data_IF_125413882364
#
_entry.id   IF_125413882364
#
_cell.length_a   1.000
_cell.length_b   1.000
_cell.length_c   1.000
_cell.angle_alpha   90.00
_cell.angle_beta   90.00
_cell.angle_gamma   90.00
#
_symmetry.space_group_name_H-M   'P 1'
#
loop_
_entity.id
_entity.type
_entity.pdbx_description
1 polymer ?
#
# COMPACT_ATOMS: atom_id res chain seq x y z
N UNK A 1 10.49 40.53 -1.53
CA UNK A 1 9.10 39.94 -1.28
C UNK A 1 8.94 38.65 -2.49
N UNK A 2 9.01 37.36 -2.27
CA UNK A 2 9.07 36.17 -3.51
C UNK A 2 7.13 36.07 -3.23
N UNK A 3 6.59 35.76 -4.08
CA UNK A 3 5.67 35.25 -4.51
C UNK A 3 5.94 34.02 -4.87
N UNK A 4 6.02 33.11 -3.41
CA UNK A 4 5.35 31.58 -3.51
C UNK A 4 4.18 31.07 -3.71
N UNK A 5 4.13 30.98 -5.04
CA UNK A 5 2.84 30.66 -5.82
C UNK A 5 2.46 29.16 -4.87
N UNK A 6 0.94 29.43 -3.99
CA UNK A 6 0.76 28.21 -3.69
C UNK A 6 0.12 26.93 -4.51
N UNK A 7 1.09 25.85 -4.49
CA UNK A 7 1.03 24.83 -5.63
C UNK A 7 -0.30 23.97 -5.43
N UNK A 8 -0.84 24.55 -4.36
CA UNK A 8 -2.60 23.59 -4.00
C UNK A 8 -3.79 24.36 -4.78
N UNK A 9 -4.33 24.11 -5.27
CA UNK A 9 -6.01 24.51 -5.93
C UNK A 9 -6.74 24.98 -4.30
N UNK A 10 -7.35 25.17 -4.21
CA UNK A 10 -8.10 26.97 -4.76
C UNK A 10 -6.49 27.98 -4.65
N UNK A 11 -6.56 29.12 -5.71
CA UNK A 11 -5.61 30.25 -5.74
C UNK A 11 -6.10 30.97 -4.58
N UNK A 12 -5.48 31.74 -4.21
CA UNK A 12 -5.53 32.74 -3.20
C UNK A 12 -6.67 33.41 -2.54
N UNK A 13 -7.38 33.13 -1.60
CA UNK A 13 -8.59 33.86 -0.94
C UNK A 13 -9.24 33.21 -1.15
N UNK A 14 -10.15 32.09 -1.22
CA UNK A 14 -10.55 30.94 -1.43
C UNK A 14 -10.74 29.75 -0.17
N UNK A 15 -11.61 29.32 0.63
CA UNK A 15 -11.53 28.62 1.28
C UNK A 15 -11.82 27.11 1.01
N UNK A 16 -11.36 25.94 0.80
CA UNK A 16 -12.10 24.77 0.52
C UNK A 16 -12.95 24.39 1.15
N UNK A 17 -14.53 24.06 0.66
CA UNK A 17 -15.49 24.03 0.74
C UNK A 17 -15.56 22.58 1.57
N UNK A 18 -16.46 22.52 2.41
CA UNK A 18 -16.82 21.87 3.37
C UNK A 18 -16.77 19.83 3.41
N UNK A 19 -17.25 19.71 1.68
CA UNK A 19 -16.75 18.31 1.15
C UNK A 19 -15.63 18.06 0.79
N UNK A 20 -15.08 18.99 0.45
CA UNK A 20 -13.13 19.09 0.35
C UNK A 20 -12.23 19.21 1.76
N UNK A 21 -12.97 19.21 2.75
CA UNK A 21 -12.43 19.81 3.96
C UNK A 21 -10.81 19.39 4.04
N UNK A 22 -10.17 18.13 3.44
CA UNK A 22 -9.37 17.22 4.15
C UNK A 22 -8.37 17.86 3.30
N UNK A 23 -8.64 18.47 2.22
CA UNK A 23 -7.29 19.87 1.59
C UNK A 23 -6.57 21.15 2.34
N UNK A 24 -7.88 21.48 3.58
CA UNK A 24 -7.35 22.17 4.23
C UNK A 24 -6.16 21.77 5.24
N UNK A 25 -6.01 20.47 5.18
CA UNK A 25 -4.83 20.29 6.31
C UNK A 25 -3.22 19.96 5.09
N UNK A 26 -3.58 20.19 4.07
CA UNK A 26 -2.20 20.10 3.14
C UNK A 26 -0.84 20.60 3.78
N UNK A 27 -0.62 21.81 4.48
CA UNK A 27 -0.07 22.70 4.72
C UNK A 27 0.20 22.99 6.08
N UNK A 28 -0.48 21.90 7.15
CA UNK A 28 -0.66 21.62 8.56
C UNK A 28 -0.17 20.17 9.03
N UNK A 29 0.85 20.37 8.50
CA UNK A 29 1.66 19.34 9.18
C UNK A 29 1.38 17.92 10.18
N UNK A 30 0.92 18.83 11.55
CA UNK A 30 0.85 18.42 12.66
C UNK A 30 -0.43 17.51 12.82
N UNK A 31 -1.14 18.39 12.25
CA UNK A 31 -2.48 17.81 12.05
C UNK A 31 -3.14 16.82 11.15
N UNK A 32 -2.21 17.10 9.81
CA UNK A 32 -2.24 16.25 8.58
C UNK A 32 -1.32 14.71 9.25
N UNK A 33 -0.81 14.78 10.11
CA UNK A 33 0.19 13.87 10.98
C UNK A 33 -0.82 12.97 11.87
N UNK A 34 -2.11 13.44 12.76
CA UNK A 34 -2.84 13.26 13.49
C UNK A 34 -3.86 12.81 12.69
N UNK A 35 -4.10 13.39 11.03
CA UNK A 35 -5.28 12.75 10.33
C UNK A 35 -5.35 10.91 9.81
N UNK A 36 -3.53 11.21 9.47
CA UNK A 36 -3.09 9.48 8.89
C UNK A 36 -2.61 8.46 9.79
N UNK A 37 -2.36 8.90 11.38
CA UNK A 37 -2.31 8.31 12.61
C UNK A 37 -3.63 7.58 12.84
N UNK A 38 -4.63 8.47 13.54
CA UNK A 38 -6.08 8.11 13.30
C UNK A 38 -6.27 6.94 12.19
N UNK A 39 -6.20 7.67 10.96
CA UNK A 39 -6.70 6.24 9.95
C UNK A 39 -5.68 4.89 9.97
N UNK A 40 -4.89 5.02 10.05
CA UNK A 40 -4.49 3.73 10.74
C UNK A 40 -4.48 3.25 12.04
N UNK A 41 -5.00 3.60 12.79
CA UNK A 41 -6.02 3.28 13.99
C UNK A 41 -6.94 2.67 13.62
N UNK A 42 -7.84 3.01 12.22
CA UNK A 42 -8.99 2.69 12.40
C UNK A 42 -8.50 0.91 11.16
N UNK A 43 -7.90 0.92 10.42
CA UNK A 43 -7.21 -0.12 9.82
C UNK A 43 -7.20 -1.07 10.55
N UNK A 44 -6.22 -0.61 11.70
CA UNK A 44 -6.01 -1.73 13.09
C UNK A 44 -7.02 -2.02 13.82
N UNK A 45 -8.02 -1.05 14.26
CA UNK A 45 -9.50 -1.26 14.68
C UNK A 45 -10.53 -2.80 13.46
N UNK A 46 -10.56 -2.29 12.19
CA UNK A 46 -11.10 -3.17 11.51
C UNK A 46 -10.38 -4.07 11.55
N UNK A 47 -8.96 -4.68 11.89
CA UNK A 47 -8.52 -6.14 11.22
C UNK A 47 -8.71 -6.94 12.87
N UNK A 48 -8.65 -5.66 13.36
CA UNK A 48 -8.67 -6.73 15.52
C UNK A 48 -10.38 -6.80 15.67
N UNK A 49 -11.07 -5.90 15.57
CA UNK A 49 -12.73 -6.39 15.43
C UNK A 49 -13.05 -7.29 14.91
N UNK A 50 -12.57 -7.52 13.66
CA UNK A 50 -13.52 -8.11 12.50
C UNK A 50 -12.50 -9.56 12.27
N UNK A 51 -11.57 -9.58 12.75
CA UNK A 51 -10.92 -10.90 13.45
C UNK A 51 -11.83 -11.35 14.48
N UNK A 52 -12.30 -10.84 15.30
CA UNK A 52 -12.85 -11.54 16.69
C UNK A 52 -14.16 -11.65 16.22
N UNK A 53 -14.90 -10.59 14.94
CA UNK A 53 -16.68 -11.07 15.00
C UNK A 53 -16.33 -12.07 13.87
N UNK A 54 -15.51 -12.28 12.76
CA UNK A 54 -15.10 -13.72 12.69
C UNK A 54 -15.09 -15.12 13.35
N UNK A 55 -14.66 -14.72 14.07
CA UNK A 55 -13.90 -15.81 14.95
C UNK A 55 -14.97 -16.25 15.96
N UNK A 56 -16.07 -15.24 16.06
CA UNK A 56 -17.31 -15.00 17.40
C UNK A 56 -18.49 -15.98 16.42
N UNK A 57 -18.28 -16.46 15.06
CA UNK A 57 -19.70 -16.92 14.53
C UNK A 57 -18.52 -17.67 13.43
N UNK A 58 -17.32 -18.30 13.35
CA UNK A 58 -17.12 -19.27 13.23
C UNK A 58 -17.28 -20.61 13.77
N UNK A 59 -17.59 -21.57 12.66
CA UNK A 59 -17.80 -23.03 12.75
C UNK A 59 -16.74 -23.97 12.19
N UNK A 60 -16.24 -24.64 12.95
CA UNK A 60 -15.14 -25.33 12.05
C UNK A 60 -15.78 -26.43 11.58
N UNK A 61 -16.65 -27.25 11.55
CA UNK A 61 -17.28 -28.22 11.26
C UNK A 61 -17.68 -27.65 9.37
N UNK A 62 -17.95 -26.39 9.23
CA UNK A 62 -18.06 -25.93 7.77
C UNK A 62 -16.54 -25.50 7.31
N UNK A 63 -16.64 -25.52 5.88
CA UNK A 63 -15.58 -24.93 5.19
C UNK A 63 -15.43 -23.50 5.12
N UNK A 64 -13.93 -23.10 5.53
CA UNK A 64 -13.93 -21.53 6.00
C UNK A 64 -14.35 -20.49 4.76
N UNK A 65 -14.34 -20.99 3.16
CA UNK A 65 -14.85 -20.49 2.37
C UNK A 65 -16.43 -19.84 2.39
N UNK A 66 -17.50 -21.05 2.86
CA UNK A 66 -18.79 -20.43 2.93
C UNK A 66 -18.84 -19.97 3.84
N UNK A 67 -18.23 -19.60 4.74
CA UNK A 67 -18.65 -18.72 6.20
C UNK A 67 -18.63 -17.43 6.02
N UNK A 68 -17.85 -16.64 4.72
CA UNK A 68 -18.05 -15.25 4.58
C UNK A 68 -16.95 -14.62 5.39
N UNK A 69 -15.61 -15.52 5.30
CA UNK A 69 -14.59 -15.19 5.79
C UNK A 69 -13.62 -14.57 5.36
N UNK A 70 -13.12 -13.45 5.77
CA UNK A 70 -12.31 -13.15 5.00
C UNK A 70 -10.51 -12.46 5.17
N UNK A 71 -10.33 -13.10 7.14
CA UNK A 71 -9.59 -12.63 7.94
C UNK A 71 -9.31 -13.83 8.29
N UNK A 72 -9.95 -14.65 8.50
CA UNK A 72 -9.43 -16.09 9.27
C UNK A 72 -8.79 -16.91 8.24
N UNK A 73 -9.12 -17.01 7.08
CA UNK A 73 -8.46 -17.43 6.26
C UNK A 73 -6.86 -16.86 5.75
N UNK A 74 -6.79 -16.25 5.79
CA UNK A 74 -5.21 -14.66 6.15
C UNK A 74 -4.32 -15.61 7.40
N UNK A 75 -4.82 -15.62 8.80
CA UNK A 75 -4.15 -16.31 9.57
C UNK A 75 -4.08 -18.13 8.98
N UNK A 76 -5.24 -18.59 8.77
CA UNK A 76 -4.40 -20.25 8.69
C UNK A 76 -3.53 -20.00 7.83
N UNK A 77 -3.63 -19.35 6.80
CA UNK A 77 -2.19 -19.85 5.18
C UNK A 77 -1.17 -19.30 5.97
N UNK A 78 -0.74 -18.36 7.26
CA UNK A 78 0.11 -18.03 7.71
C UNK A 78 0.82 -19.23 8.95
N UNK A 79 -0.32 -20.62 8.59
CA UNK A 79 0.13 -21.76 9.53
C UNK A 79 -0.18 -21.61 11.16
N UNK A 80 -1.35 -20.20 11.15
CA UNK A 80 -1.79 -20.54 13.02
C UNK A 80 -2.96 -20.85 12.49
N UNK A 81 -2.90 -22.01 13.77
CA UNK A 81 -3.88 -22.94 14.15
C UNK A 81 -4.51 -23.83 13.02
N UNK A 82 -3.96 -24.73 12.20
CA UNK A 82 -3.72 -25.53 11.10
C UNK A 82 -2.92 -26.54 11.35
N UNK A 83 -3.77 -27.66 11.71
CA UNK A 83 -3.48 -28.72 10.88
C UNK A 83 -3.31 -29.11 9.57
N UNK A 84 -2.91 -31.01 9.68
CA UNK A 84 -3.87 -31.83 8.13
C UNK A 84 -4.73 -31.50 7.63
N UNK A 85 -4.33 -31.72 6.41
CA UNK A 85 -5.58 -31.37 5.49
C UNK A 85 -6.25 -29.86 5.70
N UNK A 86 -5.94 -29.05 6.55
CA UNK A 86 -5.72 -27.94 6.36
C UNK A 86 -7.16 -27.29 7.67
N UNK A 87 -7.04 -27.97 8.62
CA UNK A 87 -8.13 -28.59 9.51
C UNK A 87 -7.60 -28.10 10.58
N UNK A 88 -8.76 -26.50 11.36
CA UNK A 88 -8.30 -25.59 12.26
C UNK A 88 -8.48 -26.31 13.36
N UNK A 89 -7.26 -26.59 14.02
CA UNK A 89 -7.33 -27.37 15.14
C UNK A 89 -6.81 -26.44 16.57
N UNK A 90 -6.54 -25.10 16.49
CA UNK A 90 -6.28 -24.21 17.11
C UNK A 90 -6.88 -23.08 17.15
N UNK A 91 -7.50 -21.95 18.05
CA UNK A 91 -8.63 -20.72 17.60
C UNK A 91 -7.54 -19.64 18.46
N UNK A 92 -7.06 -19.94 19.56
CA UNK A 92 -6.09 -19.16 20.35
C UNK A 92 -5.57 -18.15 19.66
N UNK A 93 -4.49 -18.42 18.73
CA UNK A 93 -4.10 -17.77 17.64
C UNK A 93 -4.58 -16.89 17.55
N UNK A 94 -5.59 -16.78 16.46
CA UNK A 94 -6.90 -16.29 16.08
C UNK A 94 -7.23 -15.09 16.75
N UNK A 95 -7.63 -15.36 18.15
CA UNK A 95 -8.57 -14.91 19.07
C UNK A 95 -7.25 -13.76 19.46
N UNK A 96 -5.69 -13.82 19.72
CA UNK A 96 -4.24 -13.48 20.08
C UNK A 96 -4.80 -12.02 19.51
N UNK A 97 -4.47 -12.26 18.15
CA UNK A 97 -3.92 -11.49 17.04
C UNK A 97 -4.85 -10.58 16.96
N UNK A 98 -6.75 -10.98 17.32
CA UNK A 98 -7.50 -10.20 16.88
C UNK A 98 -7.39 -8.90 18.43
N UNK A 99 -7.02 -9.35 19.40
CA UNK A 99 -7.21 -8.73 20.40
C UNK A 99 -5.80 -7.55 20.04
N UNK A 100 -4.88 -8.15 20.23
CA UNK A 100 -3.58 -7.56 19.65
C UNK A 100 -3.79 -6.24 19.14
N UNK A 101 -4.27 -6.32 17.33
CA UNK A 101 -4.47 -5.42 17.28
C UNK A 101 -5.90 -4.54 17.33
N UNK A 102 -6.78 -5.14 18.40
CA UNK A 102 -7.65 -4.27 18.52
C UNK A 102 -7.73 -3.16 19.92
N UNK A 103 -6.32 -3.69 20.72
CA UNK A 103 -5.56 -2.51 21.83
C UNK A 103 -4.71 -1.95 21.12
N UNK A 104 -3.77 -1.99 19.92
CA UNK A 104 -3.16 -1.46 19.30
C UNK A 104 -3.62 -0.54 18.47
N UNK A 105 -5.07 -0.39 17.92
CA UNK A 105 -5.69 0.60 17.47
C UNK A 105 -6.00 1.52 18.32
N UNK A 106 -6.50 1.28 19.47
CA UNK A 106 -6.64 2.28 20.33
C UNK A 106 -5.19 3.35 21.19
N UNK A 107 -4.41 3.10 20.89
CA UNK A 107 -2.80 3.25 21.16
C UNK A 107 -2.92 4.55 19.95
N UNK A 108 -3.20 3.89 18.61
CA UNK A 108 -2.76 4.74 17.04
C UNK A 108 -4.03 5.96 17.40
N UNK A 109 -5.29 5.95 17.66
CA UNK A 109 -6.55 5.89 17.79
C UNK A 109 -6.21 7.81 19.04
N UNK A 110 -5.89 7.18 20.24
CA UNK A 110 -5.49 8.66 20.95
C UNK A 110 -4.35 9.13 20.04
N UNK A 111 -2.94 8.87 19.64
CA UNK A 111 -1.99 9.55 18.86
C UNK A 111 -2.73 10.39 18.11
N UNK A 112 -3.42 9.64 16.89
CA UNK A 112 -4.33 10.34 16.08
C UNK A 112 -5.28 11.73 16.52
N UNK A 113 -6.13 11.04 17.31
CA UNK A 113 -6.54 12.17 18.59
C UNK A 113 -5.59 13.50 18.89
N UNK A 114 -4.84 13.22 19.42
CA UNK A 114 -4.15 13.88 19.78
C UNK A 114 -3.33 14.86 18.98
N UNK A 115 -2.93 14.31 18.02
CA UNK A 115 -2.21 15.36 16.84
C UNK A 115 -3.05 16.13 16.13
N UNK A 116 -4.34 15.21 16.03
CA UNK A 116 -5.29 15.97 15.01
C UNK A 116 -5.88 17.69 16.04
N UNK A 117 -5.99 17.43 17.64
CA UNK A 117 -6.61 18.36 18.05
C UNK A 117 -6.00 18.62 19.11
N UNK A 118 -4.65 18.20 19.93
CA UNK A 118 -4.21 19.53 20.91
C UNK A 118 -2.81 19.50 20.34
N UNK A 119 -2.19 18.75 19.84
CA UNK A 119 -0.60 19.17 19.11
C UNK A 119 -0.32 20.27 18.53
N UNK A 120 0.49 20.39 18.06
CA UNK A 120 0.82 21.83 17.28
C UNK A 120 0.38 21.64 16.06
N UNK A 121 0.28 22.35 15.39
CA UNK A 121 -0.94 22.31 13.86
C UNK A 121 0.48 22.03 12.83
N UNK A 122 1.16 22.57 12.86
CA UNK A 122 2.88 22.71 12.43
C UNK A 122 4.10 22.17 12.98
N UNK A 123 4.60 20.86 12.50
CA UNK A 123 5.99 20.47 12.87
C UNK A 123 7.12 21.36 12.68
N UNK A 124 7.40 22.07 12.06
CA UNK A 124 8.60 22.32 11.26
C UNK A 124 9.06 23.23 11.96
N UNK A 125 8.77 23.99 13.12
CA UNK A 125 9.47 25.07 13.92
C UNK A 125 9.67 24.33 15.65
N UNK A 126 8.86 23.60 15.56
CA UNK A 126 9.08 22.79 16.99
C UNK A 126 9.90 21.49 17.32
N UNK A 127 9.73 20.60 16.04
CA UNK A 127 10.82 19.55 15.55
C UNK A 127 11.05 19.32 14.44
N UNK A 128 12.45 20.20 13.84
CA UNK A 128 12.90 19.62 12.61
C UNK A 128 12.67 18.66 12.28
N UNK A 129 13.06 17.82 12.69
CA UNK A 129 13.24 16.11 12.09
C UNK A 129 11.81 15.39 11.79
N UNK A 130 10.61 16.01 12.39
CA UNK A 130 9.75 15.60 11.98
C UNK A 130 8.64 16.56 11.14
N UNK A 131 8.88 17.94 11.24
CA UNK A 131 8.75 19.31 10.44
C UNK A 131 8.85 18.51 8.91
N UNK A 132 8.06 18.82 7.64
CA UNK A 132 8.37 19.43 5.94
C UNK A 132 7.44 19.93 5.48
N UNK A 133 8.10 20.53 4.12
CA UNK A 133 7.05 21.04 3.10
C UNK A 133 7.50 20.05 2.29
N UNK A 134 6.08 20.22 1.57
CA UNK A 134 6.14 19.16 0.18
C UNK A 134 7.25 19.35 -1.00
N UNK A 135 7.92 20.51 -1.18
CA UNK A 135 8.40 20.91 -2.13
C UNK A 135 9.83 20.37 -1.86
N UNK A 136 9.99 20.31 -0.41
CA UNK A 136 11.40 19.74 -0.11
C UNK A 136 11.76 18.54 -0.64
N UNK A 137 12.23 18.43 -1.58
CA UNK A 137 12.33 17.32 -1.86
C UNK A 137 13.24 15.96 -1.76
N UNK A 138 14.25 16.73 -0.53
CA UNK A 138 15.10 15.79 0.17
C UNK A 138 14.90 15.41 1.04
N UNK A 139 13.90 16.06 1.67
CA UNK A 139 13.24 15.41 2.87
C UNK A 139 11.83 15.07 2.25
N UNK A 140 11.41 14.87 1.72
CA UNK A 140 10.53 13.80 0.87
C UNK A 140 10.79 12.47 0.53
N UNK A 141 12.01 12.45 -0.25
CA UNK A 141 12.90 11.10 -0.02
C UNK A 141 13.11 10.70 1.25
N UNK A 142 14.13 11.50 2.25
CA UNK A 142 14.20 10.67 3.61
C UNK A 142 12.97 10.22 4.08
N UNK A 143 12.14 10.70 4.08
CA UNK A 143 11.03 10.29 4.77
C UNK A 143 10.25 8.93 4.08
N UNK A 144 10.33 8.77 2.67
CA UNK A 144 10.17 7.63 2.01
C UNK A 144 11.10 6.08 2.28
N UNK A 145 12.35 7.33 2.16
CA UNK A 145 13.70 6.27 2.74
C UNK A 145 13.25 5.16 3.95
N UNK A 146 12.86 6.16 4.63
CA UNK A 146 12.87 5.37 6.12
C UNK A 146 10.96 4.48 6.07
N UNK A 147 10.06 4.76 5.94
CA UNK A 147 9.36 4.19 5.13
C UNK A 147 9.70 2.69 3.97
N UNK A 148 10.12 2.57 3.21
CA UNK A 148 10.90 1.48 2.89
C UNK A 148 11.56 0.42 3.28
N UNK A 149 12.08 1.23 4.20
CA UNK A 149 13.09 0.44 5.14
C UNK A 149 12.46 -0.31 6.23
N UNK A 150 10.70 0.39 6.52
CA UNK A 150 10.02 -0.32 7.46
C UNK A 150 9.16 -1.41 6.91
N UNK A 151 8.88 -0.96 5.56
CA UNK A 151 8.11 -2.13 4.54
C UNK A 151 9.22 -3.21 4.30
N UNK A 152 10.59 -3.27 4.29
CA UNK A 152 11.33 -4.38 3.81
C UNK A 152 11.44 -5.09 5.52
N UNK A 153 11.39 -4.65 6.57
CA UNK A 153 11.75 -5.22 7.98
C UNK A 153 10.07 -5.87 7.84
N UNK A 154 8.90 -5.44 7.49
CA UNK A 154 7.89 -5.92 6.86
C UNK A 154 8.07 -7.35 6.11
N UNK A 155 8.57 -7.36 5.09
CA UNK A 155 9.03 -8.57 4.27
C UNK A 155 9.49 -9.72 5.24
N UNK A 156 10.77 -9.11 5.52
CA UNK A 156 11.63 -10.25 6.52
C UNK A 156 10.67 -10.79 7.85
N UNK A 157 10.08 -10.13 8.07
CA UNK A 157 8.95 -10.80 9.11
C UNK A 157 8.05 -12.07 8.62
N UNK A 158 7.36 -11.63 7.30
CA UNK A 158 7.18 -12.99 6.47
C UNK A 158 8.00 -13.81 6.47
N UNK A 159 9.29 -13.98 6.01
CA UNK A 159 10.73 -14.86 5.88
C UNK A 159 10.38 -15.22 7.01
N UNK A 160 10.64 -14.58 8.42
CA UNK A 160 11.09 -15.60 9.68
C UNK A 160 10.00 -15.92 10.11
N UNK A 161 8.73 -16.03 9.89
CA UNK A 161 7.55 -16.47 10.14
C UNK A 161 7.78 -18.20 9.29
N UNK A 162 7.96 -17.97 7.67
CA UNK A 162 8.20 -19.18 7.14
C UNK A 162 9.31 -20.03 7.63
N UNK A 163 10.94 -19.49 8.10
CA UNK A 163 11.44 -20.10 8.31
C UNK A 163 11.99 -20.43 9.64
N UNK A 164 11.35 -19.60 10.84
CA UNK A 164 12.12 -19.46 12.48
C UNK A 164 10.95 -19.91 12.84
N UNK A 165 9.48 -19.66 12.93
CA UNK A 165 8.23 -19.53 13.73
C UNK A 165 7.24 -20.50 13.06
N UNK A 166 7.45 -21.96 12.89
CA UNK A 166 6.71 -22.65 12.45
C UNK A 166 6.33 -22.92 11.46
N UNK A 167 6.43 -21.96 10.14
CA UNK A 167 6.68 -22.27 8.99
C UNK A 167 5.15 -21.49 8.33
N UNK A 168 4.51 -22.27 7.27
CA UNK A 168 3.67 -21.59 6.69
C UNK A 168 3.14 -22.75 6.18
N UNK A 169 1.38 -22.52 5.52
CA UNK A 169 0.44 -23.33 5.17
C UNK A 169 1.06 -24.48 4.14
N UNK A 170 0.89 -25.25 3.51
CA UNK A 170 1.63 -25.74 2.33
C UNK A 170 0.68 -26.85 1.73
N UNK A 171 -0.54 -26.15 0.41
CA UNK A 171 -1.47 -27.12 -0.28
C UNK A 171 -1.05 -28.44 -0.67
N UNK A 172 0.35 -28.23 -1.24
CA UNK A 172 0.65 -29.32 -1.67
C UNK A 172 1.14 -30.95 -1.16
N UNK A 173 1.27 -30.60 0.40
CA UNK A 173 1.21 -31.41 1.48
C UNK A 173 -0.09 -31.49 2.42
N UNK A 174 -0.84 -30.34 2.25
CA UNK A 174 -1.94 -29.99 3.22
C UNK A 174 -1.49 -29.98 4.68
N UNK A 175 -0.25 -29.19 4.77
CA UNK A 175 0.06 -29.16 5.84
C UNK A 175 1.20 -28.05 6.61
N UNK A 176 1.20 -27.23 7.68
CA UNK A 176 2.70 -26.10 7.97
C UNK A 176 3.73 -26.96 8.08
N UNK A 177 4.66 -26.28 6.91
CA UNK A 177 5.44 -26.62 7.06
C UNK A 177 7.06 -25.37 7.11
N UNK A 178 8.04 -25.88 7.52
CA UNK A 178 8.89 -24.90 7.35
C UNK A 178 9.83 -24.65 6.58
N UNK A 179 10.22 -23.69 5.73
CA UNK A 179 10.76 -23.65 4.70
C UNK A 179 12.14 -23.24 4.73
N UNK A 180 13.36 -24.58 4.77
CA UNK A 180 14.34 -24.25 4.75
C UNK A 180 15.50 -23.99 4.25
N UNK A 181 14.69 -24.08 2.65
CA UNK A 181 15.65 -23.68 1.14
C UNK A 181 15.14 -22.69 0.51
N UNK A 182 14.72 -21.58 0.71
CA UNK A 182 14.46 -20.82 0.20
C UNK A 182 15.17 -20.51 -1.50
N UNK A 183 14.28 -20.27 -1.95
CA UNK A 183 14.91 -19.58 -3.99
C UNK A 183 15.75 -18.44 -3.88
N UNK A 184 16.91 -18.32 -3.88
CA UNK A 184 17.42 -17.18 -3.49
C UNK A 184 18.02 -16.43 -5.19
N UNK A 185 17.79 -17.84 -6.05
CA UNK A 185 18.56 -17.38 -7.71
C UNK A 185 17.83 -16.49 -8.15
N UNK A 186 18.27 -15.74 -8.98
CA UNK A 186 18.11 -14.17 -8.85
C UNK A 186 16.96 -14.44 -10.32
N UNK A 187 17.49 -14.96 -11.25
CA UNK A 187 17.01 -15.83 -12.53
C UNK A 187 15.55 -16.23 -12.61
N UNK A 188 15.70 -17.07 -11.15
CA UNK A 188 14.28 -17.57 -10.91
C UNK A 188 13.25 -16.69 -10.64
N UNK A 189 13.59 -15.70 -9.44
CA UNK A 189 13.05 -14.91 -8.70
C UNK A 189 12.24 -13.55 -9.70
N UNK A 190 13.12 -12.45 -10.54
CA UNK A 190 13.55 -12.22 -11.37
C UNK A 190 12.22 -12.24 -12.75
N UNK A 191 12.41 -13.95 -12.71
CA UNK A 191 11.97 -14.39 -14.28
C UNK A 191 10.44 -14.54 -14.05
N UNK A 192 9.68 -14.42 -12.66
CA UNK A 192 8.46 -14.05 -12.41
C UNK A 192 7.98 -12.39 -13.00
N UNK A 193 8.73 -11.59 -12.54
CA UNK A 193 8.17 -10.31 -12.94
C UNK A 193 8.19 -10.01 -14.40
N UNK A 194 9.52 -10.84 -15.26
CA UNK A 194 9.34 -10.52 -16.60
C UNK A 194 8.82 -11.88 -17.73
N UNK A 195 7.53 -12.81 -16.70
CA UNK A 195 7.05 -13.25 -17.71
C UNK A 195 7.75 -14.24 -18.03
N UNK A 196 8.89 -15.16 -17.99
CA UNK A 196 9.41 -16.34 -18.26
C UNK A 196 9.04 -17.36 -17.62
N UNK A 197 8.47 -17.41 -16.52
CA UNK A 197 8.32 -18.21 -15.44
C UNK A 197 6.58 -19.05 -15.88
N UNK A 198 6.59 -18.96 -17.18
CA UNK A 198 5.42 -19.40 -17.64
C UNK A 198 4.11 -18.77 -17.38
N UNK A 199 2.83 -19.39 -17.02
CA UNK A 199 1.42 -18.47 -16.79
C UNK A 199 1.04 -17.98 -15.88
N UNK A 200 0.49 -16.48 -15.89
CA UNK A 200 -0.35 -15.97 -14.82
C UNK A 200 0.82 -15.08 -14.22
N UNK A 201 1.95 -14.54 -14.89
CA UNK A 201 2.91 -13.35 -14.38
C UNK A 201 3.84 -13.97 -12.96
N UNK A 202 3.33 -13.25 -11.98
CA UNK A 202 3.81 -12.81 -10.82
C UNK A 202 3.33 -14.25 -9.69
N UNK A 203 1.80 -14.21 -10.05
CA UNK A 203 0.24 -14.88 -9.81
C UNK A 203 0.29 -16.20 -10.05
N UNK A 204 1.24 -16.45 -10.64
CA UNK A 204 1.81 -18.03 -11.43
C UNK A 204 3.11 -18.92 -10.25
N UNK A 205 3.44 -18.23 -9.17
CA UNK A 205 3.97 -18.99 -8.00
C UNK A 205 3.76 -20.28 -7.80
N UNK A 206 4.16 -21.11 -7.82
CA UNK A 206 3.81 -22.63 -7.45
C UNK A 206 4.35 -23.16 -6.21
N UNK A 207 5.36 -22.52 -5.63
CA UNK A 207 6.30 -23.41 -4.54
C UNK A 207 5.84 -22.59 -3.59
N UNK A 208 6.48 -22.80 -2.36
CA UNK A 208 6.74 -21.40 -1.46
C UNK A 208 8.10 -20.93 -1.06
N UNK A 209 9.23 -22.40 -1.24
CA UNK A 209 9.94 -21.78 -1.79
C UNK A 209 10.61 -20.21 -2.35
N UNK A 210 10.04 -20.22 -3.55
CA UNK A 210 9.94 -19.36 -4.37
C UNK A 210 9.05 -18.09 -3.63
N UNK A 211 8.01 -18.26 -2.79
CA UNK A 211 7.61 -16.97 -1.79
C UNK A 211 7.98 -16.23 -0.84
N UNK A 212 9.08 -17.22 -0.36
CA UNK A 212 10.04 -16.79 0.39
C UNK A 212 11.26 -16.10 0.13
N UNK A 213 11.54 -16.81 -0.58
CA UNK A 213 12.87 -16.02 -1.80
C UNK A 213 12.37 -15.02 -1.92
N UNK A 214 11.72 -14.75 -2.96
CA UNK A 214 10.69 -13.20 -3.26
C UNK A 214 11.00 -12.31 -2.17
N UNK A 215 10.46 -12.56 -1.30
CA UNK A 215 10.56 -11.67 0.25
C UNK A 215 11.45 -11.67 0.62
N UNK A 216 12.37 -12.22 0.54
CA UNK A 216 13.93 -12.18 1.24
C UNK A 216 14.64 -11.04 -0.07
N UNK A 217 14.07 -11.17 -1.34
CA UNK A 217 14.48 -9.86 -1.97
C UNK A 217 14.07 -8.81 -2.09
N UNK A 218 12.79 -8.74 -1.66
CA UNK A 218 11.79 -7.84 -1.49
C UNK A 218 12.38 -6.78 -0.40
N UNK A 219 12.52 -7.45 1.06
CA UNK A 219 13.30 -7.06 1.80
C UNK A 219 14.47 -6.56 1.52
N UNK A 220 15.50 -7.00 1.17
CA UNK A 220 17.09 -6.58 0.64
C UNK A 220 16.72 -5.20 0.03
N UNK A 221 15.65 -4.91 -1.21
CA UNK A 221 15.34 -4.08 -2.31
C UNK A 221 14.48 -2.97 -1.58
N UNK A 222 13.79 -3.09 -0.34
CA UNK A 222 13.42 -2.42 0.45
C UNK A 222 14.00 -1.55 0.82
N UNK A 223 15.04 -2.51 2.03
CA UNK A 223 15.81 -1.59 3.14
C UNK A 223 17.12 -1.46 2.33
N UNK A 224 17.95 -1.99 1.30
CA UNK A 224 18.49 -0.87 0.57
C UNK A 224 18.57 0.25 0.16
N UNK A 225 17.26 0.01 -0.83
CA UNK A 225 16.49 1.22 -1.47
C UNK A 225 16.13 2.50 -0.56
N UNK A 226 16.03 1.87 0.84
CA UNK A 226 15.36 3.02 2.12
C UNK A 226 16.48 3.19 2.63
N UNK A 227 17.35 3.40 2.73
CA UNK A 227 19.05 3.64 2.83
C UNK A 227 19.48 4.73 1.80
N UNK A 228 19.03 3.91 0.28
CA UNK A 228 20.12 4.70 -0.63
C UNK A 228 19.13 6.01 -0.72
N UNK A 229 17.21 6.16 -0.25
CA UNK A 229 16.67 7.15 -0.29
C UNK A 229 16.93 8.17 0.80
N UNK A 230 17.35 7.70 1.95
CA UNK A 230 17.83 8.68 2.69
C UNK A 230 19.09 9.22 2.86
N UNK A 231 20.17 8.22 2.15
CA UNK A 231 21.50 9.03 1.99
C UNK A 231 21.43 10.11 0.60
N UNK A 232 20.64 10.07 -0.10
CA UNK A 232 21.01 10.89 -1.40
C UNK A 232 19.99 11.67 -1.72
N UNK A 233 19.95 12.53 -2.36
CA UNK A 233 19.08 13.89 -3.22
C UNK A 233 18.36 13.37 -4.37
N UNK A 234 17.17 13.70 -4.71
CA UNK A 234 16.58 13.32 -6.21
C UNK A 234 17.12 14.17 -7.36
N UNK A 235 18.01 12.88 -7.83
CA UNK A 235 19.20 13.52 -9.22
C UNK A 235 17.83 14.74 -10.40
N UNK A 236 18.89 15.85 -10.79
CA UNK A 236 17.82 16.83 -11.52
C UNK A 236 17.46 16.24 -12.79
N UNK A 237 17.71 15.18 -13.14
CA UNK A 237 16.27 14.58 -14.58
C UNK A 237 15.59 13.95 -13.43
N UNK A 238 15.31 13.54 -12.37
CA UNK A 238 14.10 13.36 -11.44
C UNK A 238 13.37 14.94 -11.34
N UNK A 239 14.37 15.50 -10.78
CA UNK A 239 13.40 17.08 -10.43
C UNK A 239 12.52 17.71 -11.62
N UNK A 240 12.89 17.51 -12.66
CA UNK A 240 12.69 17.94 -14.03
C UNK A 240 11.40 16.87 -14.51
N UNK A 241 11.11 15.35 -14.20
CA UNK A 241 10.37 14.38 -14.83
C UNK A 241 9.12 14.85 -13.84
N UNK A 242 9.37 15.08 -12.28
CA UNK A 242 8.03 14.43 -11.51
C UNK A 242 7.79 16.19 -11.30
N UNK A 243 6.38 16.20 -10.71
CA UNK A 243 5.87 17.37 -10.26
C UNK A 243 5.98 16.99 -8.44
N UNK A 244 6.85 17.85 -7.90
CA UNK A 244 7.11 18.32 -6.40
C UNK A 244 5.80 18.92 -5.60
N UNK A 245 4.77 17.93 -5.31
CA UNK A 245 3.95 18.65 -4.42
C UNK A 245 2.91 17.74 -3.52
N UNK A 246 2.49 17.94 -2.57
CA UNK A 246 1.51 17.00 -1.89
C UNK A 246 0.69 16.18 -2.80
N UNK A 247 -0.38 16.94 -3.75
CA UNK A 247 -1.19 16.45 -4.72
C UNK A 247 -0.96 15.51 -5.47
N UNK A 248 0.35 15.84 -5.84
CA UNK A 248 1.31 14.94 -6.70
C UNK A 248 1.46 13.74 -6.56
N UNK A 249 2.21 13.75 -4.78
CA UNK A 249 2.70 12.59 -4.56
C UNK A 249 1.69 11.52 -3.65
N UNK A 250 0.33 12.56 -3.74
CA UNK A 250 -0.89 11.61 -3.32
C UNK A 250 -0.92 10.78 -4.32
N UNK A 251 -1.07 11.72 -6.00
CA UNK A 251 -1.75 10.76 -7.18
C UNK A 251 -1.22 9.89 -7.49
N UNK A 252 0.56 9.79 -7.42
CA UNK A 252 1.68 8.54 -7.68
C UNK A 252 1.19 7.53 -7.05
N UNK A 253 1.29 7.70 -5.51
CA UNK A 253 0.94 6.87 -4.07
C UNK A 253 -0.56 5.99 -4.85
N UNK A 254 -1.61 6.69 -5.16
CA UNK A 254 -2.90 6.15 -5.77
C UNK A 254 -2.79 5.17 -7.06
N UNK A 255 -2.23 5.66 -7.92
CA UNK A 255 -2.01 4.78 -9.35
C UNK A 255 -1.17 3.51 -8.66
N UNK A 256 -0.15 3.62 -8.23
CA UNK A 256 0.56 2.28 -7.51
C UNK A 256 -0.54 1.92 -6.74
N UNK A 257 -1.68 2.29 -5.71
CA UNK A 257 -2.59 1.48 -5.13
C UNK A 257 -3.11 1.18 -5.88
N UNK A 258 -3.83 1.18 -6.81
CA UNK A 258 -4.61 0.80 -7.89
C UNK A 258 -3.69 -0.14 -8.72
N UNK A 259 -2.63 -0.09 -8.51
CA UNK A 259 -1.85 -1.17 -9.64
C UNK A 259 -1.78 -2.68 -8.68
N UNK A 260 -1.62 -2.58 -7.50
CA UNK A 260 -1.69 -3.21 -6.41
C UNK A 260 -3.22 -4.08 -6.10
N UNK A 261 -3.74 -3.16 -5.62
CA UNK A 261 -5.61 -3.46 -6.23
C UNK A 261 -5.81 -4.54 -7.39
N UNK A 262 -5.13 -4.51 -8.52
CA UNK A 262 -5.46 -5.14 -9.49
C UNK A 262 -5.04 -6.13 -9.62
N UNK A 263 -3.86 -6.34 -8.97
CA UNK A 263 -2.28 -7.17 -8.91
C UNK A 263 -2.97 -8.62 -8.08
N UNK A 264 -3.67 -7.77 -6.40
CA UNK A 264 -4.22 -8.39 -5.91
C UNK A 264 -5.35 -8.99 -6.17
N UNK A 265 -6.49 -8.53 -6.76
CA UNK A 265 -7.45 -9.37 -7.38
C UNK A 265 -7.64 -10.09 -8.38
N UNK A 266 -5.87 -10.53 -9.47
CA UNK A 266 -6.03 -11.34 -10.13
C UNK A 266 -5.41 -12.48 -9.13
N UNK A 267 -4.27 -12.24 -8.43
CA UNK A 267 -3.49 -13.00 -7.53
C UNK A 267 -4.76 -14.11 -6.63
N UNK A 268 -5.82 -13.75 -5.92
CA UNK A 268 -6.60 -14.06 -5.47
C UNK A 268 -7.26 -14.82 -6.33
N UNK A 269 -7.23 -14.36 -7.41
CA UNK A 269 -8.53 -15.29 -8.31
C UNK A 269 -8.29 -16.35 -8.85
N UNK A 270 -6.15 -16.56 -8.95
CA UNK A 270 -6.24 -17.54 -9.73
C UNK A 270 -4.77 -18.46 -8.96
N UNK A 271 -4.64 -17.78 -7.55
CA UNK A 271 -3.48 -18.75 -7.74
C UNK A 271 -4.03 -19.79 -6.34
N UNK A 272 -3.36 -20.31 -6.18
CA UNK A 272 -3.87 -21.91 -5.08
C UNK A 272 -3.20 -22.22 -3.90
N UNK A 273 -1.86 -21.91 -4.56
CA UNK A 273 -0.56 -21.66 -3.57
C UNK A 273 -0.73 -20.60 -2.02
N UNK A 274 -0.61 -18.99 -2.23
CA UNK A 274 -1.28 -18.43 -1.27
C UNK A 274 -2.03 -18.05 -1.57
N UNK A 275 -3.34 -18.84 -1.64
CA UNK A 275 -4.65 -18.51 -1.20
C UNK A 275 -5.18 -20.04 -1.55
N UNK A 276 -5.20 -20.89 -0.64
CA UNK A 276 -5.00 -21.88 -0.34
C UNK A 276 -6.56 -22.33 -1.10
N UNK A 277 -6.86 -23.28 -1.78
CA UNK A 277 -8.41 -23.54 -1.67
C UNK A 277 -9.15 -23.68 -0.10
N UNK A 278 -8.75 -24.75 0.60
CA UNK A 278 -9.47 -25.38 1.47
C UNK A 278 -9.22 -24.06 2.80
N UNK A 279 -9.48 -23.30 2.64
CA UNK A 279 -9.20 -21.55 3.20
C UNK A 279 -10.07 -20.87 2.41
N UNK A 280 -9.86 -20.28 1.43
CA UNK A 280 -10.44 -19.73 -0.33
C UNK A 280 -11.56 -19.87 -0.88
N UNK A 281 -11.88 -21.13 -0.93
CA UNK A 281 -12.28 -21.62 -1.95
C UNK A 281 -11.85 -21.86 -3.35
N UNK A 282 -11.87 -22.53 -4.35
CA UNK A 282 -12.00 -22.84 -5.61
C UNK A 282 -11.33 -21.46 -6.23
N UNK A 283 -10.42 -22.05 -7.07
CA UNK A 283 -9.76 -20.62 -7.72
C UNK A 283 -10.67 -20.50 -8.85
N UNK A 284 -11.12 -18.94 -9.32
CA UNK A 284 -12.23 -18.33 -9.98
C UNK A 284 -11.68 -18.16 -11.47
N UNK A 285 -12.93 -17.98 -12.11
CA UNK A 285 -13.28 -17.93 -13.52
C UNK A 285 -13.50 -16.39 -13.92
N UNK A 286 -12.75 -16.21 -14.69
CA UNK A 286 -12.68 -14.52 -15.16
C UNK A 286 -13.51 -14.21 -15.94
N UNK A 287 -14.80 -13.71 -16.06
CA UNK A 287 -15.88 -13.25 -16.93
C UNK A 287 -15.72 -11.57 -17.54
N UNK A 288 -16.17 -11.90 -18.68
CA UNK A 288 -16.37 -10.18 -19.17
C UNK A 288 -17.92 -9.86 -20.17
N UNK A 289 -18.71 -9.00 -18.69
CA UNK A 289 -19.21 -8.59 -19.42
C UNK A 289 -19.34 -7.04 -19.80
N UNK A 290 -20.13 -5.96 -18.74
CA UNK A 290 -20.08 -4.93 -19.62
C UNK A 290 -18.44 -4.11 -18.52
N UNK A 291 -17.91 -5.46 -17.32
CA UNK A 291 -17.15 -5.31 -16.55
C UNK A 291 -16.53 -6.88 -16.30
N UNK A 292 -15.23 -6.37 -16.12
CA UNK A 292 -14.18 -8.18 -15.63
C UNK A 292 -15.39 -8.19 -14.05
N UNK A 293 -15.64 -9.00 -14.39
CA UNK A 293 -16.10 -10.05 -12.88
C UNK A 293 -15.39 -11.61 -12.87
N UNK A 294 -15.32 -11.92 -11.18
CA UNK A 294 -14.54 -12.86 -11.00
C UNK A 294 -15.78 -13.90 -9.82
N UNK A 295 -15.64 -14.94 -10.27
CA UNK A 295 -16.64 -16.23 -10.20
C UNK A 295 -16.42 -17.74 -10.05
N UNK A 296 -17.11 -17.95 -9.50
CA UNK A 296 -16.86 -19.37 -9.40
C UNK A 296 -18.51 -20.49 -8.62
N UNK A 297 -19.39 -20.53 -10.20
CA UNK A 297 -20.53 -20.54 -10.18
C UNK A 297 -21.37 -19.61 -9.63
N UNK A 298 -22.10 -20.37 -8.58
CA UNK A 298 -23.22 -19.57 -7.73
C UNK A 298 -22.68 -19.33 -6.19
N UNK A 299 -21.33 -19.42 -5.80
CA UNK A 299 -20.86 -19.58 -4.98
C UNK A 299 -19.83 -18.46 -4.53
N UNK A 300 -20.81 -17.45 -3.37
CA UNK A 300 -19.71 -16.54 -2.94
C UNK A 300 -18.99 -16.42 -1.87
N UNK A 301 -17.73 -17.69 -2.17
CA UNK A 301 -17.18 -17.66 -1.64
C UNK A 301 -16.15 -16.58 -1.20
N UNK A 302 -15.17 -16.33 0.32
CA UNK A 302 -14.18 -15.42 0.60
C UNK A 302 -13.17 -15.16 -1.01
N UNK A 303 -13.10 -16.23 -1.49
CA UNK A 303 -12.13 -15.52 -2.78
C UNK A 303 -12.61 -14.77 -3.76
N UNK A 304 -14.38 -14.91 -4.00
CA UNK A 304 -15.16 -14.06 -5.07
C UNK A 304 -15.10 -12.98 -4.39
N UNK A 305 -15.38 -12.91 -3.29
CA UNK A 305 -15.66 -11.23 -1.93
C UNK A 305 -14.10 -10.78 -2.57
N UNK A 306 -13.28 -11.51 -1.92
CA UNK A 306 -12.01 -10.54 -2.10
C UNK A 306 -11.49 -9.87 -3.65
N UNK A 307 -11.55 -10.83 -4.65
CA UNK A 307 -11.59 -9.95 -6.04
C UNK A 307 -12.15 -8.98 -6.34
N UNK A 308 -13.78 -9.53 -6.09
CA UNK A 308 -14.49 -8.16 -6.67
C UNK A 308 -14.41 -7.11 -5.94
N UNK A 309 -14.38 -7.11 -4.67
CA UNK A 309 -14.41 -6.24 -3.64
C UNK A 309 -12.89 -5.05 -4.19
N UNK A 310 -11.65 -5.87 -4.34
CA UNK A 310 -10.14 -5.32 -4.29
C UNK A 310 -10.54 -4.98 -5.95
N UNK A 311 -11.24 -4.87 -7.27
CA UNK A 311 -11.23 -4.90 -8.20
C UNK A 311 -12.15 -3.14 -8.42
N UNK A 312 -13.25 -3.68 -7.75
CA UNK A 312 -13.64 -2.00 -7.80
C UNK A 312 -12.98 -1.10 -7.06
N UNK A 313 -12.42 -1.25 -5.76
CA UNK A 313 -11.85 -0.53 -4.85
C UNK A 313 -10.27 0.22 -6.15
N UNK A 314 -10.02 -0.70 -6.40
CA UNK A 314 -8.87 -0.46 -7.51
C UNK A 314 -8.77 0.56 -8.56
N UNK A 315 -10.41 0.23 -8.99
CA UNK A 315 -10.73 0.76 -10.22
C UNK A 315 -11.30 2.40 -9.69
N UNK A 316 -12.00 2.37 -8.85
CA UNK A 316 -11.75 3.95 -8.11
C UNK A 316 -10.55 4.69 -7.76
N UNK A 317 -9.62 3.99 -7.12
CA UNK A 317 -8.27 4.47 -6.73
C UNK A 317 -7.22 5.20 -8.23
N UNK A 318 -7.97 4.38 -9.25
CA UNK A 318 -7.35 4.62 -10.35
C UNK A 318 -7.70 5.80 -11.16
N UNK A 319 -9.09 6.32 -10.63
CA UNK A 319 -9.79 7.20 -11.24
C UNK A 319 -9.24 8.66 -9.96
N UNK A 320 -9.16 8.01 -8.62
CA UNK A 320 -8.07 9.47 -7.89
C UNK A 320 -6.80 9.56 -8.49
N UNK A 321 -6.40 8.41 -8.82
CA UNK A 321 -5.43 9.01 -9.65
C UNK A 321 -4.92 9.87 -10.62
N UNK A 322 -6.17 9.82 -11.72
CA UNK A 322 -5.93 10.58 -12.77
C UNK A 322 -6.97 12.07 -12.68
N UNK A 323 -7.47 12.18 -11.86
CA UNK A 323 -7.87 13.23 -10.82
C UNK A 323 -7.07 13.91 -10.24
N UNK A 324 -5.91 13.25 -9.23
CA UNK A 324 -5.47 14.24 -8.61
C UNK A 324 -3.81 14.62 -9.23
N UNK A 325 -3.64 13.64 -10.13
CA UNK A 325 -2.43 13.63 -11.54
C UNK A 325 -3.12 15.05 -12.73
N UNK A 326 -4.05 14.96 -12.85
CA UNK A 326 -4.44 16.33 -13.92
C UNK A 326 -4.40 17.88 -12.56
N UNK A 327 -5.08 17.37 -11.43
CA UNK A 327 -4.52 18.58 -10.82
C UNK A 327 -3.56 19.18 -10.30
N UNK A 328 -2.33 18.12 -10.36
CA UNK A 328 -1.41 18.40 -9.65
C UNK A 328 -0.72 19.42 -11.13
N UNK A 329 -0.50 18.24 -12.42
CA UNK A 329 -0.56 19.29 -14.00
C UNK A 329 -0.96 20.20 -14.26
N UNK A 330 -1.68 20.83 -13.32
CA UNK A 330 -2.22 22.03 -13.73
C UNK A 330 -3.82 22.23 -14.54
N UNK A 331 -4.21 21.28 -14.72
CA UNK A 331 -5.79 21.22 -15.22
C UNK A 331 -6.78 21.84 -14.48
N UNK A 332 -7.27 22.78 -14.61
CA UNK A 332 -8.50 23.28 -14.28
C UNK A 332 -9.68 22.74 -14.60
N UNK A 333 -10.37 21.63 -14.00
CA UNK A 333 -11.78 20.92 -14.29
C UNK A 333 -12.78 21.87 -14.44
N UNK A 334 -13.27 23.22 -13.76
CA UNK A 334 -14.13 24.45 -14.18
C UNK A 334 -13.61 24.69 -15.49
N UNK A 335 -12.90 25.18 -16.01
CA UNK A 335 -12.41 25.43 -17.46
C UNK A 335 -12.30 24.91 -18.36
N UNK A 336 -12.13 22.94 -18.33
CA UNK A 336 -11.75 22.32 -19.08
C UNK A 336 -10.17 22.54 -19.50
N UNK A 337 -9.58 22.79 -19.26
CA UNK A 337 -8.26 23.40 -19.96
C UNK A 337 -6.81 23.48 -18.61
N UNK A 338 -5.82 23.50 -18.78
CA UNK A 338 -4.49 23.48 -18.96
C UNK A 338 -4.33 25.49 -17.61
N UNK A 339 -4.12 25.50 -16.52
CA UNK A 339 -4.07 26.99 -16.65
C UNK A 339 -2.73 27.61 -15.93
N UNK A 340 -1.80 26.63 -15.40
CA UNK A 340 -0.59 26.61 -14.76
C UNK A 340 -0.08 25.50 -14.85
N UNK A 341 1.02 25.28 -15.89
CA UNK A 341 1.80 24.73 -16.36
C UNK A 341 2.79 24.47 -15.23
N UNK A 342 2.54 23.12 -14.34
CA UNK A 342 4.14 23.46 -13.34
C UNK A 342 5.11 22.45 -13.76
N UNK A 343 5.37 22.58 -15.06
CA UNK A 343 6.65 22.03 -15.60
C UNK A 343 7.90 22.99 -15.71
N UNK A 344 7.52 24.27 -16.33
CA UNK A 344 8.35 25.11 -16.81
C UNK A 344 9.45 26.25 -16.20
N UNK A 345 9.29 25.99 -14.29
CA UNK A 345 9.75 27.39 -13.42
C UNK A 345 10.70 26.89 -13.23
N UNK A 346 11.98 25.58 -13.78
CA UNK A 346 13.05 25.19 -13.42
C UNK A 346 13.79 25.78 -14.99
N UNK A 347 14.02 27.00 -15.56
CA UNK A 347 14.65 27.56 -16.48
C UNK A 347 15.87 27.51 -15.52
N UNK A 348 17.32 27.05 -16.00
CA UNK A 348 18.37 28.15 -15.02
C UNK A 348 18.54 29.42 -15.65
N UNK A 349 18.88 29.91 -14.91
CA UNK A 349 19.04 31.55 -15.03
C UNK A 349 19.46 31.72 -15.96
N UNK A 350 18.86 32.40 -16.89
CA UNK A 350 19.74 32.72 -18.64
C UNK A 350 20.73 33.90 -18.18
N UNK A 351 22.04 33.15 -18.50
CA UNK A 351 22.94 34.02 -18.34
C UNK A 351 22.50 35.55 -18.84
N UNK A 352 22.92 36.55 -18.06
CA UNK A 352 23.11 38.05 -18.18
C UNK A 352 24.30 38.13 -18.87
N UNK A 353 24.48 37.87 -20.33
CA UNK A 353 25.60 38.64 -21.05
C UNK A 353 25.56 39.90 -20.80
N UNK A 354 26.30 40.92 -20.19
CA UNK A 354 26.70 42.13 -19.77
C UNK A 354 26.63 42.23 -20.70
N UNK A 355 25.98 43.16 -22.05
CA UNK A 355 26.61 44.02 -23.19
C UNK A 355 26.88 44.76 -22.55
N UNK A 356 27.98 45.41 -22.59
CA UNK A 356 29.18 46.24 -22.57
C UNK A 356 28.56 47.16 -23.07
N UNK A 357 28.20 48.98 -22.95
CA UNK A 357 27.74 49.46 -24.12
C UNK A 357 29.44 50.02 -24.39
N UNK A 358 29.15 50.19 -25.87
CA UNK A 358 30.59 50.75 -26.53
C UNK A 358 30.99 52.09 -25.94
N UNK A 359 32.60 51.59 -26.02
CA UNK A 359 33.58 52.49 -26.62
C UNK A 359 35.20 51.80 -26.33
#
# INVERSE_FOLDING_TARGET
MSNMVAKSFPGEGKSFPWWAGNARLTNLSGRLLGAHVAHAGLIVLWAGAYTLFELSRFNPEQPMYEQGLILLPNLARLGFGVGAGGQIVDTYSYFAIGVIHLISSAFLGFGGIFHSLKGPETLEERTPFFGYRWEDADKMTTILGIHLTLLGLGAALLVAKAMYFSGLYDTTIQNVRVISNPTLNPATIFGYLFGVNGKNWIAGVDNLEDVVGGHIWVSILCIGGGFWHISTQPFPWAKRLFVWSGEAYLSYSLGALALMGFIATYFVSVNTLVYPEEFFGPALNIGFEQFPYFHRGEMLTSRVWLANAHFWLAFFLLQGHIWHALRAAGFDFRQGKVVEATREDIQPESRQVAMNPAS
#
